data_IF_298742761238
#
_entry.id   IF_298742761238
#
_cell.length_a   1.000
_cell.length_b   1.000
_cell.length_c   1.000
_cell.angle_alpha   90.00
_cell.angle_beta   90.00
_cell.angle_gamma   90.00
#
_symmetry.space_group_name_H-M   'P 1'
#
loop_
_entity.id
_entity.type
_entity.pdbx_description
1 polymer ?
#
# COMPACT_ATOMS: atom_id res chain seq x y z
N UNK A 1 4.56 51.89 -9.13
CA UNK A 1 3.74 51.53 -8.54
C UNK A 1 4.13 50.27 -8.61
N UNK A 2 3.48 49.68 -7.36
CA UNK A 2 4.58 47.80 -6.87
C UNK A 2 3.06 47.83 -6.76
N UNK A 3 2.37 46.41 -7.62
CA UNK A 3 1.40 45.76 -7.15
C UNK A 3 1.88 44.35 -6.24
N UNK A 4 1.06 44.42 -5.03
CA UNK A 4 1.29 43.43 -3.99
C UNK A 4 0.28 42.68 -4.61
N UNK A 5 0.92 41.30 -4.81
CA UNK A 5 0.00 40.44 -4.99
C UNK A 5 -0.07 39.85 -3.86
N UNK A 6 -2.01 39.23 -3.78
CA UNK A 6 -2.39 38.92 -2.81
C UNK A 6 -2.11 37.23 -2.57
N UNK A 7 -1.60 37.26 -1.26
CA UNK A 7 -1.33 35.42 -1.12
C UNK A 7 -2.85 35.01 -0.73
N UNK A 8 -3.44 33.90 -1.41
CA UNK A 8 -4.81 33.75 -1.05
C UNK A 8 -4.89 32.63 0.87
N UNK A 9 -5.89 32.96 1.08
CA UNK A 9 -6.26 32.33 2.65
C UNK A 9 -5.93 30.90 2.84
N UNK A 10 -5.26 30.53 3.64
CA UNK A 10 -5.41 29.06 4.01
C UNK A 10 -6.59 28.54 4.25
N UNK A 11 -7.28 27.58 3.60
CA UNK A 11 -8.87 27.13 4.03
C UNK A 11 -8.29 26.17 4.95
N UNK A 12 -8.39 26.46 6.32
CA UNK A 12 -8.88 25.28 7.68
C UNK A 12 -10.06 24.99 7.19
N UNK A 13 -10.37 23.12 6.62
CA UNK A 13 -10.87 22.11 6.66
C UNK A 13 -10.90 21.98 8.09
N UNK A 14 -12.62 21.95 8.46
CA UNK A 14 -13.09 21.32 9.10
C UNK A 14 -12.86 20.15 9.69
N UNK A 15 -12.20 19.51 10.93
CA UNK A 15 -11.55 18.49 11.52
C UNK A 15 -12.89 17.84 11.74
N UNK A 16 -13.69 17.17 10.82
CA UNK A 16 -14.48 15.89 11.68
C UNK A 16 -13.25 14.71 10.77
N UNK A 17 -13.49 14.53 13.26
CA UNK A 17 -12.44 13.80 13.35
C UNK A 17 -12.60 11.75 12.95
N UNK A 18 -12.59 11.56 11.50
CA UNK A 18 -12.56 10.11 10.96
C UNK A 18 -11.40 9.81 11.66
N UNK A 19 -11.57 8.56 12.63
CA UNK A 19 -10.52 8.21 13.32
C UNK A 19 -9.30 6.93 11.68
N UNK A 20 -8.33 7.62 12.28
CA UNK A 20 -7.57 7.69 10.93
C UNK A 20 -6.89 6.17 11.86
N UNK A 21 -6.66 5.05 10.85
CA UNK A 21 -6.43 3.71 11.65
C UNK A 21 -4.71 4.06 10.88
N UNK A 22 -3.87 4.37 10.32
CA UNK A 22 -2.61 4.72 9.75
C UNK A 22 -2.11 6.32 10.07
N UNK A 23 -1.47 6.46 10.74
CA UNK A 23 -1.02 7.61 11.01
C UNK A 23 0.49 7.99 11.04
N UNK A 24 1.18 8.42 10.00
CA UNK A 24 2.39 8.83 9.76
C UNK A 24 2.95 10.32 10.14
N UNK A 25 3.38 10.47 11.32
CA UNK A 25 3.83 11.70 11.82
C UNK A 25 5.50 11.84 11.63
N UNK A 26 5.42 13.29 10.45
CA UNK A 26 7.08 13.69 10.50
C UNK A 26 8.28 12.63 10.58
N UNK A 27 7.74 11.64 9.40
CA UNK A 27 8.42 10.71 8.95
C UNK A 27 9.91 10.89 8.34
N UNK A 28 10.73 10.94 8.91
CA UNK A 28 12.44 10.73 8.58
C UNK A 28 12.95 9.48 8.12
N UNK A 29 13.63 9.39 6.91
CA UNK A 29 14.76 7.89 7.24
C UNK A 29 15.81 8.37 6.40
N UNK A 30 16.83 8.53 6.80
CA UNK A 30 18.21 8.46 6.63
C UNK A 30 18.98 7.47 6.51
N UNK A 31 19.55 7.22 5.70
CA UNK A 31 20.95 6.04 5.17
C UNK A 31 22.10 6.48 4.77
N UNK A 32 23.30 5.92 5.18
CA UNK A 32 24.50 5.97 5.26
C UNK A 32 25.09 6.93 6.66
N UNK A 33 26.41 7.12 6.41
CA UNK A 33 27.31 7.42 7.81
C UNK A 33 27.80 8.90 7.45
N UNK A 34 28.52 9.19 8.32
CA UNK A 34 29.10 10.85 8.43
C UNK A 34 29.99 11.11 6.74
N UNK A 35 29.47 12.01 5.91
CA UNK A 35 30.03 12.54 4.46
C UNK A 35 29.29 11.60 3.83
N UNK A 36 28.04 10.97 3.85
CA UNK A 36 27.68 10.25 2.74
C UNK A 36 26.22 10.17 3.30
N UNK A 37 25.00 11.10 3.52
CA UNK A 37 23.66 10.91 4.37
C UNK A 37 22.82 11.14 2.98
N UNK A 38 22.05 10.23 3.05
CA UNK A 38 20.63 10.04 1.77
C UNK A 38 19.65 10.20 2.66
N UNK A 39 18.93 11.52 2.64
CA UNK A 39 17.82 11.33 3.07
C UNK A 39 16.43 10.78 2.27
N UNK A 40 15.94 9.70 2.28
CA UNK A 40 15.31 8.95 1.38
C UNK A 40 13.35 9.08 2.21
N UNK A 41 13.30 9.54 3.27
CA UNK A 41 12.39 10.71 3.86
C UNK A 41 12.73 12.09 4.29
N UNK A 42 12.00 12.98 4.17
CA UNK A 42 12.16 14.36 4.90
C UNK A 42 10.78 14.61 5.20
N UNK A 43 10.57 14.23 6.68
CA UNK A 43 9.57 15.01 7.36
C UNK A 43 7.97 14.32 6.62
N UNK A 44 7.79 13.31 6.19
CA UNK A 44 6.44 12.88 5.47
C UNK A 44 5.59 12.75 6.70
N UNK A 45 4.44 13.46 6.09
CA UNK A 45 3.45 13.27 7.70
C UNK A 45 2.24 12.93 6.39
N UNK A 46 1.27 11.70 6.62
CA UNK A 46 0.06 11.18 6.10
C UNK A 46 -0.81 11.02 6.97
N UNK A 47 -1.82 10.36 6.68
CA UNK A 47 -3.09 9.74 7.48
C UNK A 47 -3.93 8.85 6.75
N UNK A 48 -4.98 7.84 6.72
CA UNK A 48 -5.45 7.02 6.73
C UNK A 48 -6.19 6.11 7.04
N UNK A 49 -7.60 6.43 6.35
CA UNK A 49 -8.73 6.52 7.26
C UNK A 49 -9.22 4.75 7.20
N UNK A 50 -10.07 4.02 8.06
CA UNK A 50 -10.20 2.98 8.12
C UNK A 50 -11.28 2.66 6.84
N UNK A 51 -11.32 1.37 5.98
CA UNK A 51 -11.55 1.22 4.67
C UNK A 51 -11.29 1.71 3.74
N UNK A 52 -10.17 2.94 3.57
CA UNK A 52 -9.63 3.80 2.82
C UNK A 52 -8.88 2.83 1.62
N UNK A 53 -8.78 3.02 0.46
CA UNK A 53 -7.83 2.18 -0.65
C UNK A 53 -6.86 3.41 -1.06
N UNK A 54 -5.50 3.83 -0.82
CA UNK A 54 -4.63 4.88 -0.83
C UNK A 54 -3.61 4.04 -1.53
N UNK A 55 -2.84 5.10 -2.80
CA UNK A 55 -1.52 5.02 -3.28
C UNK A 55 -1.14 5.94 -3.36
N UNK A 56 0.25 5.83 -3.01
CA UNK A 56 1.62 6.77 -3.08
C UNK A 56 2.05 6.25 -4.46
N UNK A 57 2.49 6.85 -5.26
CA UNK A 57 2.93 7.44 -6.85
C UNK A 57 4.09 8.28 -6.58
N UNK A 58 5.03 8.47 -7.26
CA UNK A 58 6.38 8.90 -7.54
C UNK A 58 7.57 8.64 -8.17
N UNK A 59 8.48 9.16 -8.72
CA UNK A 59 9.63 8.80 -9.61
C UNK A 59 10.27 7.48 -8.96
N UNK A 60 11.52 6.74 -9.39
CA UNK A 60 12.22 6.27 -8.59
C UNK A 60 12.95 7.10 -8.08
N UNK A 61 12.93 6.11 -6.94
CA UNK A 61 13.95 6.79 -5.86
C UNK A 61 13.36 7.35 -4.48
N UNK A 62 11.90 7.85 -5.20
CA UNK A 62 11.90 9.19 -4.10
C UNK A 62 11.23 8.99 -2.93
N UNK A 63 11.57 7.37 -2.76
CA UNK A 63 10.98 7.15 -1.29
C UNK A 63 9.99 6.13 -0.70
N UNK A 64 9.41 6.08 -1.64
CA UNK A 64 7.79 4.70 -1.72
C UNK A 64 8.44 3.95 -0.41
N UNK A 65 9.13 2.84 -1.16
CA UNK A 65 9.24 1.55 -1.03
C UNK A 65 10.09 1.63 0.54
N UNK A 66 10.67 2.85 0.62
CA UNK A 66 10.86 2.99 1.98
C UNK A 66 10.17 3.33 3.16
N UNK A 67 9.31 4.35 2.69
CA UNK A 67 8.00 4.64 3.58
C UNK A 67 7.39 3.36 3.65
N UNK A 68 6.78 2.02 2.38
CA UNK A 68 6.62 1.75 3.10
C UNK A 68 6.85 0.44 4.08
N UNK A 69 8.13 0.53 3.92
CA UNK A 69 9.57 -0.24 4.63
C UNK A 69 9.25 -0.07 5.93
N UNK A 70 8.89 1.21 6.33
CA UNK A 70 8.92 1.83 7.65
C UNK A 70 7.22 1.88 8.05
N UNK A 71 6.54 1.39 7.84
CA UNK A 71 5.27 1.19 7.89
C UNK A 71 4.56 -0.28 8.10
N UNK A 72 5.30 -1.23 7.79
CA UNK A 72 5.38 -2.57 7.52
C UNK A 72 6.70 -3.26 8.73
N UNK A 73 7.39 -2.19 9.48
CA UNK A 73 8.19 -2.19 10.41
C UNK A 73 9.15 -3.15 10.13
N UNK A 74 9.19 -3.09 8.34
CA UNK A 74 10.46 -3.93 7.95
C UNK A 74 11.77 -3.22 8.50
N UNK A 75 11.75 -1.63 8.32
CA UNK A 75 12.88 -1.08 8.50
C UNK A 75 12.27 -0.03 9.53
N UNK A 76 12.96 0.77 10.10
CA UNK A 76 12.53 1.85 11.13
C UNK A 76 12.80 3.43 10.80
N UNK A 77 12.15 4.16 11.46
CA UNK A 77 12.28 5.61 11.14
C UNK A 77 13.91 6.03 11.42
N UNK A 78 14.38 6.96 11.06
CA UNK A 78 15.20 7.68 11.69
C UNK A 78 14.92 8.64 13.20
N UNK A 79 13.74 9.61 12.56
CA UNK A 79 12.64 10.16 13.19
C UNK A 79 11.46 10.21 12.88
N UNK A 80 10.58 10.63 13.77
CA UNK A 80 9.42 10.70 13.42
C UNK A 80 8.35 9.47 14.13
N UNK A 81 7.16 9.58 14.08
CA UNK A 81 6.21 8.48 14.37
C UNK A 81 5.31 7.83 13.39
N UNK A 82 5.10 6.63 13.89
CA UNK A 82 3.88 5.73 12.80
C UNK A 82 2.88 5.29 13.89
N UNK A 83 1.84 5.49 13.75
CA UNK A 83 0.34 5.01 14.41
C UNK A 83 -0.19 4.16 13.88
N UNK A 84 -1.02 3.16 14.51
CA UNK A 84 -1.82 2.23 13.61
C UNK A 84 -2.72 1.60 14.84
N UNK A 85 -3.65 2.15 14.30
CA UNK A 85 -4.97 1.53 15.63
C UNK A 85 -4.54 2.77 16.62
N UNK A 86 -4.17 3.70 16.49
CA UNK A 86 -3.52 4.39 17.68
C UNK A 86 -2.30 4.21 18.31
N UNK A 87 -1.64 2.85 18.05
CA UNK A 87 -0.73 2.55 18.75
C UNK A 87 0.93 2.69 17.49
N UNK A 88 1.35 3.34 18.54
CA UNK A 88 2.90 3.82 18.31
C UNK A 88 3.67 2.61 17.66
N UNK A 89 3.81 2.37 16.75
CA UNK A 89 4.87 0.72 16.43
C UNK A 89 6.13 1.41 16.29
N UNK A 90 6.54 2.42 16.46
CA UNK A 90 7.99 3.32 16.37
C UNK A 90 8.53 3.11 17.53
N UNK A 91 8.00 2.22 18.81
CA UNK A 91 8.28 2.28 19.94
C UNK A 91 8.29 0.63 20.70
N UNK A 92 7.37 -0.01 19.82
CA UNK A 92 7.57 -1.44 19.89
C UNK A 92 9.09 -2.01 19.84
N UNK A 93 9.26 -3.53 20.59
CA UNK A 93 10.12 -4.36 20.34
C UNK A 93 10.39 -4.97 19.49
N UNK A 94 11.73 -5.70 18.75
CA UNK A 94 11.69 -6.40 17.69
C UNK A 94 10.28 -7.91 18.23
N UNK A 95 10.89 -8.07 19.37
CA UNK A 95 9.43 -9.01 19.58
C UNK A 95 7.82 -8.54 19.08
N UNK A 96 7.94 -7.52 19.74
CA UNK A 96 6.50 -6.99 19.87
C UNK A 96 5.88 -6.57 17.84
N UNK A 97 7.02 -5.88 17.08
CA UNK A 97 7.03 -5.47 15.96
C UNK A 97 6.99 -7.23 15.26
N UNK A 98 7.76 -8.40 15.32
CA UNK A 98 7.22 -9.09 14.45
C UNK A 98 5.92 -9.91 14.66
N UNK A 99 5.24 -9.66 16.17
CA UNK A 99 4.22 -10.08 16.28
C UNK A 99 2.90 -9.16 15.70
N UNK A 100 3.13 -7.67 15.68
CA UNK A 100 2.44 -6.91 14.90
C UNK A 100 2.29 -7.04 13.53
N UNK A 101 3.27 -7.30 12.89
CA UNK A 101 3.45 -7.62 12.08
C UNK A 101 2.44 -9.12 11.24
N UNK A 102 2.63 -10.02 12.54
CA UNK A 102 1.62 -11.43 11.88
C UNK A 102 0.06 -11.15 12.31
N UNK A 103 -0.03 -10.12 12.99
CA UNK A 103 -1.30 -9.89 13.54
C UNK A 103 -2.55 -8.58 12.62
N UNK A 104 -1.71 -7.80 12.07
CA UNK A 104 -2.08 -6.37 12.11
C UNK A 104 -2.13 -6.29 10.42
N UNK A 105 -0.69 -6.89 9.82
CA UNK A 105 -0.38 -6.82 8.67
C UNK A 105 -0.70 -7.72 7.61
N UNK A 106 -1.30 -7.81 6.45
CA UNK A 106 -1.02 -8.19 4.88
C UNK A 106 -0.44 -7.58 4.32
N UNK A 107 0.26 -8.41 3.48
CA UNK A 107 0.89 -7.96 2.52
C UNK A 107 1.01 -8.74 0.69
N UNK A 108 1.03 -7.88 -0.05
CA UNK A 108 1.19 -8.18 -1.32
C UNK A 108 2.39 -7.10 -2.24
N UNK A 109 3.06 -8.06 -2.69
CA UNK A 109 4.40 -8.15 -3.18
C UNK A 109 4.48 -7.89 -4.96
N UNK A 110 5.06 -6.78 -5.88
CA UNK A 110 5.24 -7.28 -6.92
C UNK A 110 5.35 -8.59 -7.38
N UNK A 111 6.36 -9.46 -6.83
CA UNK A 111 6.36 -11.14 -7.27
C UNK A 111 5.88 -11.63 -5.95
N UNK A 112 4.50 -12.66 -6.73
CA UNK A 112 3.66 -12.71 -5.55
C UNK A 112 4.40 -13.38 -4.29
N UNK A 113 5.62 -14.03 -4.26
CA UNK A 113 6.13 -14.39 -3.03
C UNK A 113 5.52 -15.17 -2.39
N UNK A 114 4.98 -16.58 -3.20
CA UNK A 114 4.21 -17.43 -2.41
C UNK A 114 5.44 -19.16 -2.69
N UNK A 115 5.19 -19.83 -1.57
CA UNK A 115 6.19 -20.79 -1.51
C UNK A 115 6.09 -22.28 -2.72
N UNK A 116 7.10 -22.11 -3.48
CA UNK A 116 6.61 -23.21 -4.80
C UNK A 116 6.72 -24.66 -4.14
N UNK A 117 6.99 -24.46 -2.99
CA UNK A 117 6.68 -26.06 -2.55
C UNK A 117 5.65 -26.25 -1.65
N UNK A 118 4.98 -25.62 -1.72
CA UNK A 118 3.12 -25.60 -0.89
C UNK A 118 1.79 -25.29 -2.33
N UNK A 119 0.95 -26.02 -1.98
CA UNK A 119 0.08 -25.28 -3.04
C UNK A 119 -0.56 -24.18 -2.68
N UNK A 120 -1.45 -23.36 -3.60
CA UNK A 120 -2.05 -21.88 -3.40
C UNK A 120 -2.94 -22.30 -1.66
N UNK A 121 -3.52 -23.62 -1.63
CA UNK A 121 -4.58 -23.62 -0.08
C UNK A 121 -3.50 -23.56 0.42
N UNK A 122 -1.91 -24.17 0.48
CA UNK A 122 -1.06 -23.95 1.71
C UNK A 122 -0.25 -22.89 1.94
N UNK A 123 -0.31 -21.87 0.84
CA UNK A 123 0.42 -20.62 0.92
C UNK A 123 -0.59 -20.07 1.83
N UNK A 124 -1.93 -20.24 1.13
CA UNK A 124 -3.08 -19.33 2.47
C UNK A 124 -2.97 -20.10 3.84
N UNK A 125 -3.13 -21.38 4.26
CA UNK A 125 -2.76 -22.29 5.31
C UNK A 125 -2.01 -21.26 5.98
N UNK A 126 -0.79 -21.38 5.44
CA UNK A 126 0.35 -20.63 5.96
C UNK A 126 0.18 -19.76 7.17
N UNK A 127 -0.31 -19.01 6.27
CA UNK A 127 -1.02 -17.26 7.19
C UNK A 127 -1.64 -17.69 8.05
N UNK A 128 -2.83 -18.34 8.60
CA UNK A 128 -3.32 -18.58 9.75
C UNK A 128 -3.23 -19.49 10.75
N UNK A 129 -2.28 -20.32 9.94
CA UNK A 129 -1.39 -21.00 11.16
C UNK A 129 -0.43 -20.65 11.78
N UNK A 130 0.01 -19.58 11.09
CA UNK A 130 1.30 -18.49 11.80
C UNK A 130 0.34 -17.57 12.71
N UNK A 131 -0.72 -17.19 12.59
CA UNK A 131 -1.70 -16.47 13.41
C UNK A 131 -2.17 -17.16 14.41
N UNK A 132 -2.45 -18.42 14.46
CA UNK A 132 -2.39 -19.66 15.37
C UNK A 132 -3.88 -20.04 15.82
N UNK A 133 -4.59 -19.98 14.25
CA UNK A 133 -6.20 -19.83 14.16
C UNK A 133 -6.35 -21.45 13.96
N UNK A 134 -7.18 -22.02 15.06
CA UNK A 134 -7.49 -23.39 15.39
C UNK A 134 -7.63 -24.44 13.66
N UNK A 135 -6.58 -25.28 14.10
CA UNK A 135 -6.85 -26.05 12.66
C UNK A 135 -8.14 -26.28 11.99
N UNK A 136 -9.49 -26.42 13.15
CA UNK A 136 -10.53 -27.08 12.13
C UNK A 136 -11.45 -25.32 11.96
N UNK A 137 -11.04 -24.63 11.62
CA UNK A 137 -11.77 -23.28 11.20
C UNK A 137 -10.68 -23.06 9.84
N UNK A 138 -9.69 -23.05 9.65
CA UNK A 138 -8.79 -23.47 8.28
C UNK A 138 -9.50 -23.31 7.05
N UNK A 139 -9.75 -24.37 6.79
CA UNK A 139 -10.76 -24.74 5.37
C UNK A 139 -11.72 -24.09 5.24
N UNK A 140 -12.25 -23.56 6.16
CA UNK A 140 -13.82 -23.01 6.17
C UNK A 140 -13.54 -21.89 5.49
N UNK A 141 -12.39 -21.19 6.32
CA UNK A 141 -11.43 -19.53 5.56
C UNK A 141 -11.21 -19.42 4.27
N UNK A 142 -10.56 -20.38 4.32
CA UNK A 142 -9.55 -20.26 2.56
C UNK A 142 -10.59 -20.36 1.77
N UNK A 143 -11.60 -21.72 1.92
CA UNK A 143 -12.57 -21.73 0.68
C UNK A 143 -13.61 -20.58 0.76
N UNK A 144 -13.77 -19.63 1.72
CA UNK A 144 -14.60 -18.35 1.19
C UNK A 144 -14.01 -17.90 0.91
N UNK A 145 -12.59 -17.30 1.69
CA UNK A 145 -11.68 -16.10 0.90
C UNK A 145 -11.39 -16.53 -1.31
N UNK A 146 -11.15 -17.86 -1.44
CA UNK A 146 -10.60 -18.37 -2.50
C UNK A 146 -11.84 -18.20 -3.06
N UNK A 147 -13.12 -18.37 -3.52
CA UNK A 147 -14.31 -18.29 -3.76
C UNK A 147 -14.27 -16.70 -4.36
N UNK A 148 -14.57 -16.03 -3.29
CA UNK A 148 -14.29 -14.66 -3.41
C UNK A 148 -13.42 -13.92 -3.81
N UNK A 149 -12.34 -14.34 -4.59
CA UNK A 149 -11.06 -13.98 -5.18
C UNK A 149 -11.08 -14.75 -6.39
N UNK A 150 -12.02 -15.68 -6.79
CA UNK A 150 -12.13 -16.51 -8.02
C UNK A 150 -10.42 -17.10 -7.80
N UNK A 151 -10.09 -17.36 -6.80
CA UNK A 151 -9.08 -18.39 -6.84
C UNK A 151 -9.46 -20.12 -6.54
N UNK A 152 -10.54 -20.22 -6.21
CA UNK A 152 -11.12 -21.43 -5.83
C UNK A 152 -10.37 -23.02 -6.89
N UNK A 153 -10.31 -22.70 -7.83
CA UNK A 153 -10.24 -23.78 -8.62
C UNK A 153 -8.59 -24.04 -8.36
N UNK A 154 -8.01 -22.81 -8.31
CA UNK A 154 -6.23 -23.48 -8.08
C UNK A 154 -5.75 -23.81 -6.35
N UNK A 155 -6.57 -23.82 -5.66
CA UNK A 155 -5.99 -24.34 -4.66
C UNK A 155 -5.30 -25.55 -4.46
N UNK A 156 -5.57 -26.40 -5.19
CA UNK A 156 -4.41 -27.62 -5.24
C UNK A 156 -3.34 -27.80 -6.29
N UNK A 157 -3.48 -26.36 -7.25
CA UNK A 157 -2.06 -26.75 -7.76
C UNK A 157 -1.18 -25.55 -6.85
N UNK A 158 0.31 -25.79 -7.35
CA UNK A 158 1.52 -25.44 -7.29
C UNK A 158 2.06 -24.06 -7.71
N UNK A 159 2.41 -22.93 -7.49
CA UNK A 159 2.75 -21.57 -7.84
C UNK A 159 3.21 -21.97 -9.63
N UNK A 160 3.95 -23.00 -10.04
CA UNK A 160 4.73 -23.04 -11.05
C UNK A 160 3.22 -23.67 -12.37
N UNK A 161 2.21 -24.30 -11.78
CA UNK A 161 1.24 -24.83 -12.15
C UNK A 161 0.14 -23.76 -12.48
N UNK A 162 0.47 -22.22 -12.29
CA UNK A 162 -0.08 -21.01 -12.23
C UNK A 162 0.31 -20.11 -12.93
N UNK A 163 -1.16 -19.07 -13.77
CA UNK A 163 -0.70 -18.05 -14.51
C UNK A 163 0.03 -16.78 -13.24
N UNK A 164 1.05 -15.72 -13.57
CA UNK A 164 1.19 -15.11 -12.98
C UNK A 164 0.22 -14.48 -12.13
N UNK A 165 -1.00 -13.81 -12.65
CA UNK A 165 -2.16 -13.17 -12.53
C UNK A 165 -3.03 -14.15 -11.60
N UNK A 166 -2.89 -15.65 -11.45
CA UNK A 166 -3.13 -16.23 -10.54
C UNK A 166 -2.30 -16.41 -9.33
N UNK A 167 -1.01 -16.45 -9.21
CA UNK A 167 -0.30 -16.54 -8.28
C UNK A 167 -0.38 -15.43 -7.64
N UNK A 168 -0.88 -13.71 -8.05
CA UNK A 168 -0.88 -12.53 -7.39
C UNK A 168 -2.51 -12.70 -6.58
N UNK A 169 -3.26 -13.47 -7.26
CA UNK A 169 -4.92 -13.31 -6.51
C UNK A 169 -4.47 -13.89 -5.41
N UNK A 170 -3.66 -15.68 -5.41
CA UNK A 170 -3.37 -16.76 -3.95
C UNK A 170 -2.94 -15.47 -3.40
N UNK A 171 -1.85 -14.49 -3.60
CA UNK A 171 -1.09 -13.87 -2.54
C UNK A 171 -2.12 -12.80 -1.91
N UNK A 172 -3.11 -12.18 -2.59
CA UNK A 172 -4.37 -11.52 -2.11
C UNK A 172 -4.92 -12.04 -1.07
N UNK A 173 -5.50 -13.45 -1.21
CA UNK A 173 -5.98 -13.81 -0.34
C UNK A 173 -4.99 -14.65 0.88
N UNK A 174 -4.04 -14.85 0.32
CA UNK A 174 -2.88 -15.43 1.46
C UNK A 174 -3.08 -13.95 2.69
N UNK A 175 -2.83 -12.56 1.67
CA UNK A 175 -2.79 -11.41 3.13
C UNK A 175 -4.20 -10.82 3.36
N UNK A 176 -5.66 -11.02 2.91
CA UNK A 176 -6.70 -10.93 3.83
C UNK A 176 -7.51 -11.75 4.39
N UNK A 177 -6.55 -13.03 4.19
CA UNK A 177 -7.55 -14.20 4.89
C UNK A 177 -7.27 -14.45 6.47
N UNK A 178 -6.25 -13.49 7.09
CA UNK A 178 -6.09 -13.46 8.34
C UNK A 178 -6.85 -12.04 9.17
N UNK A 179 -7.81 -11.54 8.51
CA UNK A 179 -8.58 -10.27 8.84
C UNK A 179 -7.75 -9.04 9.00
N UNK A 180 -6.45 -8.46 8.66
CA UNK A 180 -5.24 -7.53 8.84
C UNK A 180 -6.05 -6.37 8.46
N UNK A 181 -5.77 -5.31 9.70
CA UNK A 181 -6.34 -3.95 9.92
C UNK A 181 -5.69 -3.30 8.72
N UNK A 182 -4.36 -3.27 7.94
CA UNK A 182 -3.76 -2.86 6.99
C UNK A 182 -3.42 -3.33 5.89
N UNK A 183 -3.88 -3.45 4.70
CA UNK A 183 -2.63 -4.41 3.41
C UNK A 183 -1.66 -2.92 3.04
N UNK A 184 -0.30 -4.11 2.74
CA UNK A 184 0.42 -3.16 2.04
C UNK A 184 0.87 -3.60 0.93
N UNK A 185 0.81 -3.24 -0.16
CA UNK A 185 1.14 -3.63 -1.84
C UNK A 185 2.26 -2.73 -2.33
N UNK A 186 3.01 -3.54 -2.58
CA UNK A 186 4.49 -2.70 -3.46
C UNK A 186 4.27 -3.49 -4.83
N UNK A 187 4.13 -2.34 -5.60
CA UNK A 187 4.26 -2.43 -7.30
C UNK A 187 3.54 -3.69 -7.29
N UNK A 188 1.71 -4.20 -6.50
CA UNK A 188 1.41 -5.50 -7.03
C UNK A 188 0.58 -5.75 -8.57
N UNK A 189 1.13 -5.01 -9.34
CA UNK A 189 0.71 -5.30 -11.11
C UNK A 189 2.09 -5.37 -12.15
N UNK A 190 3.29 -4.72 -11.00
CA UNK A 190 4.38 -4.62 -11.41
C UNK A 190 4.94 -6.01 -12.63
N UNK A 191 4.78 -6.76 -12.07
CA UNK A 191 5.03 -8.29 -12.85
C UNK A 191 4.02 -9.15 -13.78
N UNK A 192 2.99 -8.16 -13.82
CA UNK A 192 1.88 -8.86 -14.77
C UNK A 192 1.80 -8.47 -16.01
N UNK A 193 1.25 -8.87 -17.33
CA UNK A 193 0.10 -8.52 -18.56
C UNK A 193 -0.72 -7.30 -18.23
N UNK A 194 -1.15 -6.68 -18.85
CA UNK A 194 -2.14 -6.03 -18.63
C UNK A 194 -3.32 -6.28 -18.62
N UNK A 195 -4.01 -7.63 -19.19
CA UNK A 195 -4.92 -8.32 -18.68
C UNK A 195 -5.15 -8.37 -17.00
N UNK A 196 -3.82 -9.25 -16.76
CA UNK A 196 -4.03 -9.88 -15.54
C UNK A 196 -3.64 -8.38 -14.50
N UNK A 197 -3.13 -7.36 -14.76
CA UNK A 197 -3.18 -6.33 -14.03
C UNK A 197 -4.30 -5.82 -13.38
N UNK A 198 -5.19 -5.29 -14.42
CA UNK A 198 -7.04 -5.42 -14.18
C UNK A 198 -7.09 -5.73 -13.26
N UNK A 199 -7.38 -7.32 -13.82
CA UNK A 199 -8.27 -8.32 -12.63
C UNK A 199 -7.19 -8.28 -11.48
N UNK A 200 -6.07 -7.56 -11.18
CA UNK A 200 -5.52 -7.79 -9.83
C UNK A 200 -5.70 -6.51 -9.41
N UNK A 201 -6.41 -5.24 -10.11
CA UNK A 201 -6.15 -4.41 -9.24
C UNK A 201 -7.85 -4.28 -9.16
N UNK A 202 -9.06 -5.03 -9.77
CA UNK A 202 -10.45 -5.44 -9.41
C UNK A 202 -10.53 -5.71 -8.31
N UNK A 203 -9.31 -7.11 -8.05
CA UNK A 203 -9.58 -7.66 -6.89
C UNK A 203 -8.68 -6.84 -5.86
N UNK A 204 -8.21 -6.08 -6.01
CA UNK A 204 -8.10 -5.03 -4.87
C UNK A 204 -8.99 -4.07 -4.59
N UNK A 205 -9.41 -3.49 -5.62
CA UNK A 205 -11.07 -2.45 -5.30
C UNK A 205 -12.07 -3.26 -4.57
N UNK A 206 -12.20 -4.88 -4.77
CA UNK A 206 -12.90 -5.70 -4.60
C UNK A 206 -13.11 -5.64 -3.08
N UNK A 207 -11.94 -6.42 -2.71
CA UNK A 207 -11.44 -6.34 -1.12
C UNK A 207 -11.42 -5.15 -0.31
N UNK A 208 -11.46 -3.91 -0.90
CA UNK A 208 -12.05 -3.21 -0.41
C UNK A 208 -13.27 -2.47 -0.11
N UNK A 209 -13.61 -2.54 -1.14
CA UNK A 209 -15.46 -2.11 -1.38
C UNK A 209 -15.90 -3.54 -0.50
N UNK A 210 -16.13 -4.37 -0.67
CA UNK A 210 -16.72 -5.50 -0.41
C UNK A 210 -16.61 -6.01 1.05
N UNK A 211 -15.01 -6.04 1.38
CA UNK A 211 -14.17 -6.75 2.25
C UNK A 211 -14.25 -5.26 3.62
N UNK A 212 -14.48 -3.79 3.33
CA UNK A 212 -14.05 -3.44 4.28
C UNK A 212 -12.16 -3.32 4.20
N UNK A 213 -11.47 -3.70 3.74
CA UNK A 213 -10.01 -3.76 3.90
C UNK A 213 -9.29 -2.36 3.28
N UNK A 214 -9.09 -2.05 4.47
CA UNK A 214 -7.87 -0.51 4.53
C UNK A 214 -6.26 -0.89 3.38
N UNK A 215 -6.58 -0.48 2.11
CA UNK A 215 -5.16 -0.98 1.59
C UNK A 215 -4.10 0.32 1.02
N UNK A 216 -3.47 0.02 1.38
CA UNK A 216 -1.61 1.29 0.55
C UNK A 216 -1.36 0.38 0.19
N UNK A 217 -1.69 1.13 -1.44
CA UNK A 217 -0.90 0.41 -2.91
C UNK A 217 0.64 1.90 -2.85
N UNK A 218 1.81 1.22 -3.24
CA UNK A 218 2.84 2.02 -3.48
C UNK A 218 2.98 1.77 -5.39
N UNK A 219 2.80 2.50 -6.19
CA UNK A 219 2.60 2.56 -7.92
C UNK A 219 3.29 3.19 -8.38
N UNK A 220 4.30 3.09 -9.55
CA UNK A 220 4.56 3.95 -10.22
C UNK A 220 3.62 4.66 -11.46
N UNK A 221 2.72 3.78 -11.36
CA UNK A 221 1.68 3.25 -12.86
C UNK A 221 0.44 4.18 -12.12
N UNK A 222 -0.02 5.18 -13.19
CA UNK A 222 -0.87 6.15 -12.72
C UNK A 222 -2.40 5.18 -13.47
N UNK A 223 -2.14 4.44 -14.33
CA UNK A 223 -3.65 3.77 -14.57
C UNK A 223 -4.10 2.58 -13.36
N UNK A 224 -2.50 1.98 -12.52
CA UNK A 224 -2.85 1.02 -10.97
C UNK A 224 -3.82 2.27 -10.21
N UNK A 225 -3.27 3.64 -10.35
CA UNK A 225 -3.46 4.72 -8.96
C UNK A 225 -4.67 4.62 -9.24
N UNK A 226 -5.46 5.22 -10.45
CA UNK A 226 -6.79 5.00 -10.31
C UNK A 226 -8.50 4.53 -9.78
N UNK A 227 -7.82 3.45 -9.12
CA UNK A 227 -8.47 2.01 -8.88
C UNK A 227 -8.74 2.78 -7.08
N UNK A 228 -7.58 3.78 -6.97
CA UNK A 228 -7.66 4.25 -5.62
C UNK A 228 -8.85 5.29 -5.43
N UNK A 229 -9.07 5.90 -4.05
CA UNK A 229 -9.56 7.06 -3.54
C UNK A 229 -8.89 7.95 -3.62
N UNK A 230 -8.05 7.83 -3.34
CA UNK A 230 -6.69 9.54 -3.46
C UNK A 230 -5.56 8.53 -3.47
N UNK A 231 -4.78 9.25 -4.32
CA UNK A 231 -3.57 9.19 -4.55
C UNK A 231 -2.38 10.53 -3.47
N UNK A 232 -1.60 9.95 -3.28
CA UNK A 232 -0.44 10.98 -2.52
C UNK A 232 0.71 10.93 -3.21
N UNK A 233 1.14 11.77 -3.70
CA UNK A 233 2.78 11.62 -5.08
C UNK A 233 3.70 12.24 -4.03
N UNK A 234 4.89 11.20 -3.73
CA UNK A 234 6.35 11.59 -3.14
C UNK A 234 6.88 11.64 -4.18
N UNK A 235 8.15 13.05 -4.20
CA UNK A 235 8.77 13.14 -4.54
C UNK A 235 10.14 13.66 -3.60
N UNK A 236 11.42 13.15 -3.70
CA UNK A 236 12.36 13.48 -2.60
C UNK A 236 12.27 13.64 -1.22
N UNK A 237 11.59 12.34 -0.97
CA UNK A 237 10.93 11.89 0.42
C UNK A 237 10.27 13.03 1.13
N UNK A 238 9.61 14.00 0.26
CA UNK A 238 7.90 14.78 0.56
C UNK A 238 7.04 14.47 0.24
N UNK A 239 5.81 14.32 0.78
CA UNK A 239 4.58 14.55 -0.11
C UNK A 239 4.75 15.91 -0.96
N UNK A 240 4.55 15.71 -1.94
CA UNK A 240 4.14 16.57 -2.87
C UNK A 240 2.75 17.55 -2.91
N UNK A 241 2.21 16.46 -3.72
CA UNK A 241 0.64 16.54 -3.87
C UNK A 241 -0.26 15.21 -3.61
N UNK A 242 -1.26 15.49 -3.44
CA UNK A 242 -2.46 14.82 -3.17
C UNK A 242 -3.74 15.01 -4.08
N UNK A 243 -4.16 14.07 -5.12
CA UNK A 243 -5.73 14.08 -5.62
C UNK A 243 -6.63 13.05 -4.96
N UNK A 244 -7.81 13.46 -5.10
CA UNK A 244 -9.02 12.78 -4.70
C UNK A 244 -9.46 11.96 -5.80
N UNK A 245 -10.33 11.15 -5.60
CA UNK A 245 -11.07 10.92 -6.93
C UNK A 245 -12.69 11.71 -6.92
N UNK A 246 -12.97 11.59 -5.14
CA UNK A 246 -14.74 12.25 -5.06
C UNK A 246 -15.52 11.10 -5.95
N UNK A 247 -16.71 12.09 -6.60
CA UNK A 247 -17.24 11.35 -7.15
C UNK A 247 -16.65 11.65 -9.22
N UNK A 248 -15.36 11.74 -9.49
CA UNK A 248 -15.11 11.68 -10.56
C UNK A 248 -15.23 10.40 -10.96
N UNK A 249 -15.33 9.94 -12.34
CA UNK A 249 -15.40 8.67 -12.84
C UNK A 249 -13.62 8.36 -12.94
N UNK A 250 -13.54 7.06 -13.16
CA UNK A 250 -12.31 6.36 -13.50
C UNK A 250 -11.40 7.38 -14.63
N UNK A 251 -11.82 7.39 -15.76
CA UNK A 251 -11.28 8.06 -16.38
C UNK A 251 -10.59 9.73 -16.26
N UNK A 252 -11.81 10.47 -15.61
CA UNK A 252 -11.49 11.92 -15.31
C UNK A 252 -10.17 11.87 -14.10
N UNK A 253 -10.53 11.07 -13.23
CA UNK A 253 -9.53 10.98 -11.94
C UNK A 253 -8.03 10.63 -12.73
N UNK A 254 -7.74 9.55 -13.82
CA UNK A 254 -6.95 8.82 -14.17
C UNK A 254 -6.24 10.23 -15.03
N UNK A 255 -6.84 10.85 -15.77
CA UNK A 255 -6.56 12.51 -16.17
C UNK A 255 -6.02 13.44 -15.49
N UNK A 256 -6.63 13.50 -13.88
CA UNK A 256 -6.15 14.19 -13.17
C UNK A 256 -4.80 13.82 -12.49
N UNK A 257 -4.66 12.60 -12.45
CA UNK A 257 -3.09 11.68 -12.15
C UNK A 257 -2.03 12.28 -12.48
N UNK A 258 -2.97 12.54 -14.26
CA UNK A 258 -1.69 12.73 -15.23
C UNK A 258 -1.46 13.66 -15.46
N UNK A 259 -1.89 14.72 -15.00
CA UNK A 259 -1.76 16.01 -15.10
C UNK A 259 0.00 16.45 -13.65
N UNK A 260 -0.73 15.84 -13.10
CA UNK A 260 0.84 15.72 -11.67
C UNK A 260 2.09 15.48 -12.17
N UNK A 261 1.65 13.86 -12.66
CA UNK A 261 2.84 12.86 -13.67
C UNK A 261 3.60 13.57 -14.44
N UNK A 262 2.51 14.34 -14.95
CA UNK A 262 3.62 14.95 -16.03
C UNK A 262 4.29 16.50 -15.71
N UNK A 263 3.61 16.86 -14.86
CA UNK A 263 4.19 18.16 -13.71
C UNK A 263 5.75 18.02 -13.03
N UNK A 264 5.89 16.70 -12.50
CA UNK A 264 6.61 15.96 -11.74
C UNK A 264 7.90 15.56 -12.56
N UNK A 265 7.62 15.04 -14.20
CA UNK A 265 8.57 14.35 -15.26
C UNK A 265 9.07 15.57 -15.78
N UNK A 266 8.19 16.92 -15.66
CA UNK A 266 8.52 18.19 -16.23
C UNK A 266 9.86 18.93 -15.15
N UNK A 267 9.48 18.64 -14.40
CA UNK A 267 10.77 19.45 -13.31
C UNK A 267 12.12 18.45 -13.58
N UNK A 268 11.79 17.10 -13.66
CA UNK A 268 13.20 16.06 -13.54
C UNK A 268 13.75 16.39 -14.88
N UNK A 269 13.58 16.82 -15.96
CA UNK A 269 14.25 17.62 -16.86
C UNK A 269 14.83 19.04 -17.04
N UNK A 270 14.87 19.91 -15.95
CA UNK A 270 15.35 21.02 -15.99
C UNK A 270 16.22 21.23 -15.15
N UNK A 271 16.44 19.58 -13.94
CA UNK A 271 17.60 19.90 -12.75
C UNK A 271 18.90 19.36 -13.11
N UNK A 272 19.32 18.96 -14.59
CA UNK A 272 20.04 18.12 -15.21
C UNK A 272 21.29 18.99 -16.06
#
# INVERSE_FOLDING_TARGET
MAETIATPPATVVGTHAVSSLLSVQHAEKVFGAKGNMTHALDGVSLNIAQGEFVSIMGPSGSGKTTLLNCISTIDRLTNGRILIKGRDITKLSTRALAKFRRDELGFIFQDSNLLDTLTAYENIALALTIKGVPSSQIPARINDIARKLGVDAQLNKYPNQMSGGQCQRVAAARAIVCDPSLILADEPTGALDSHNATVMLETLEGMNKNFGATILMVTHDAYAASFTSRVLFLSDGRIFNEVRRGDLSREEYFGRIMEVVTFLGGEARHVG
#
